data_IF_776965658716
#
_entry.id   IF_776965658716
#
_cell.length_a   1.000
_cell.length_b   1.000
_cell.length_c   1.000
_cell.angle_alpha   90.00
_cell.angle_beta   90.00
_cell.angle_gamma   90.00
#
_symmetry.space_group_name_H-M   'P 1'
#
loop_
_entity.id
_entity.type
_entity.pdbx_description
1 polymer ?
#
# COMPACT_ATOMS: atom_id res chain seq x y z
N UNK A 1 5.29 -20.94 19.71
CA UNK A 1 6.21 -21.73 18.54
C UNK A 1 4.86 -21.13 17.32
N UNK A 2 4.59 -20.47 16.86
CA UNK A 2 3.52 -20.21 15.76
C UNK A 2 3.84 -21.63 14.37
N UNK A 3 2.44 -22.00 13.93
CA UNK A 3 2.73 -23.02 13.14
C UNK A 3 2.64 -22.33 12.18
N UNK A 4 4.06 -23.11 11.01
CA UNK A 4 4.16 -22.60 9.61
C UNK A 4 2.95 -22.06 9.08
N UNK A 5 1.68 -22.87 9.48
CA UNK A 5 0.32 -22.44 8.36
C UNK A 5 -0.15 -20.71 8.35
N UNK A 6 -0.17 -20.94 10.20
CA UNK A 6 -0.56 -19.36 10.51
C UNK A 6 0.44 -18.26 10.05
N UNK A 7 1.69 -18.76 10.09
CA UNK A 7 2.95 -17.73 9.36
C UNK A 7 2.57 -17.32 7.85
N UNK A 8 2.49 -18.70 7.38
CA UNK A 8 2.07 -18.14 5.38
C UNK A 8 0.78 -17.64 5.42
N UNK A 9 -0.64 -17.39 6.26
CA UNK A 9 -1.39 -16.83 6.45
C UNK A 9 -1.84 -15.71 6.55
N UNK A 10 -0.52 -15.40 7.54
CA UNK A 10 -0.04 -13.53 7.86
C UNK A 10 0.29 -13.53 6.95
N UNK A 11 1.52 -13.92 6.53
CA UNK A 11 2.57 -13.30 5.40
C UNK A 11 1.24 -12.85 3.98
N UNK A 12 0.23 -14.28 3.73
CA UNK A 12 -0.79 -13.38 2.61
C UNK A 12 -1.20 -12.59 2.93
N UNK A 13 -1.97 -12.67 4.10
CA UNK A 13 -3.10 -11.16 4.03
C UNK A 13 -2.01 -9.91 4.23
N UNK A 14 -0.58 -9.73 4.86
CA UNK A 14 -0.04 -8.58 4.62
C UNK A 14 0.04 -8.32 3.24
N UNK A 15 0.75 -9.33 2.21
CA UNK A 15 0.91 -8.98 1.40
C UNK A 15 -0.65 -8.07 0.28
N UNK A 16 -1.75 -8.55 1.13
CA UNK A 16 -2.64 -8.23 0.04
C UNK A 16 -3.20 -6.82 0.68
N UNK A 17 -3.05 -6.63 2.21
CA UNK A 17 -2.69 -5.14 2.75
C UNK A 17 -1.73 -4.20 1.79
N UNK A 18 -0.50 -4.57 1.57
CA UNK A 18 0.19 -3.91 0.65
C UNK A 18 -0.29 -3.76 -1.17
N UNK A 19 -0.58 -4.55 -1.53
CA UNK A 19 -0.72 -4.57 -2.64
C UNK A 19 -1.77 -4.00 -3.26
N UNK A 20 -3.17 -3.89 -2.82
CA UNK A 20 -4.00 -3.36 -3.20
C UNK A 20 -4.14 -1.96 -3.51
N UNK A 21 -3.57 -1.31 -2.35
CA UNK A 21 -3.13 0.43 -2.24
C UNK A 21 -1.90 0.20 -3.13
N UNK A 22 -1.02 -0.58 -3.30
CA UNK A 22 0.36 0.23 -4.22
C UNK A 22 -0.48 0.00 -6.05
N UNK A 23 -1.22 -1.00 -6.66
CA UNK A 23 -1.98 -1.17 -7.75
C UNK A 23 -2.97 0.48 -7.73
N UNK A 24 -3.89 0.89 -7.00
CA UNK A 24 -4.71 1.97 -7.00
C UNK A 24 -3.61 3.31 -7.06
N UNK A 25 -2.23 3.42 -6.34
CA UNK A 25 -1.30 4.48 -6.43
C UNK A 25 -0.64 4.64 -7.97
N UNK A 26 -0.01 3.11 -8.24
CA UNK A 26 0.26 3.05 -9.51
C UNK A 26 -0.66 3.62 -10.42
N UNK A 27 -1.97 3.56 -10.94
CA UNK A 27 -2.89 3.33 -11.48
C UNK A 27 -3.83 4.98 -11.63
N UNK A 28 -3.63 5.49 -10.40
CA UNK A 28 -4.09 7.20 -10.45
C UNK A 28 -2.55 7.66 -11.27
N UNK A 29 -1.28 7.17 -10.98
CA UNK A 29 -0.30 7.76 -11.65
C UNK A 29 0.01 7.64 -12.89
N UNK A 30 -0.36 6.66 -13.10
CA UNK A 30 -0.34 6.12 -14.54
C UNK A 30 -1.22 7.15 -15.48
N UNK A 31 -2.65 7.16 -15.12
CA UNK A 31 -3.66 8.23 -16.16
C UNK A 31 -3.06 9.70 -15.77
N UNK A 32 -2.35 9.88 -14.39
CA UNK A 32 -1.76 11.07 -14.94
C UNK A 32 -0.70 11.51 -15.66
N UNK A 33 0.05 10.57 -15.78
CA UNK A 33 1.20 10.75 -17.03
C UNK A 33 0.23 10.40 -18.12
N UNK A 34 -0.19 9.37 -18.81
CA UNK A 34 -0.89 9.23 -19.53
C UNK A 34 -1.77 10.38 -20.35
N UNK A 35 -2.64 11.09 -19.65
CA UNK A 35 -3.10 11.80 -19.74
C UNK A 35 -3.69 13.56 -19.34
N UNK A 36 -1.91 14.23 -18.84
CA UNK A 36 -1.56 14.94 -18.41
C UNK A 36 -1.97 16.31 -19.49
N UNK A 37 -2.08 16.07 -20.48
CA UNK A 37 -2.39 17.35 -21.50
C UNK A 37 -3.68 17.31 -21.57
N UNK A 38 -4.84 16.60 -21.48
CA UNK A 38 -5.83 16.73 -21.70
C UNK A 38 -6.71 16.50 -19.67
N UNK A 39 -5.95 16.69 -18.73
CA UNK A 39 -6.61 16.47 -17.65
C UNK A 39 -6.26 18.32 -16.73
N UNK A 40 -7.45 18.93 -16.53
CA UNK A 40 -7.55 19.96 -15.92
C UNK A 40 -6.47 19.88 -14.42
N UNK A 41 -5.68 20.97 -14.14
CA UNK A 41 -4.88 21.24 -12.77
C UNK A 41 -5.42 20.17 -11.73
N UNK A 42 -6.95 20.74 -11.32
CA UNK A 42 -7.76 20.45 -10.29
C UNK A 42 -8.12 18.59 -10.18
N UNK A 43 -8.17 18.29 -11.60
CA UNK A 43 -7.91 16.39 -11.75
C UNK A 43 -6.60 15.55 -11.45
N UNK A 44 -5.22 16.74 -12.01
CA UNK A 44 -4.07 15.99 -11.60
C UNK A 44 -4.03 15.67 -10.18
N UNK A 45 -4.49 16.95 -9.51
CA UNK A 45 -4.25 17.38 -7.69
C UNK A 45 -5.22 15.95 -7.36
N UNK A 46 -6.36 15.94 -7.83
CA UNK A 46 -7.36 14.95 -7.23
C UNK A 46 -6.55 12.97 -7.31
N UNK A 47 -6.06 12.87 -8.17
CA UNK A 47 -5.48 11.66 -8.91
C UNK A 47 -3.92 11.76 -7.89
N UNK A 48 -3.61 12.79 -7.69
CA UNK A 48 -1.91 12.88 -7.18
C UNK A 48 -2.29 12.43 -5.27
N UNK A 49 -3.35 13.05 -5.01
CA UNK A 49 -3.85 13.07 -3.33
C UNK A 49 -4.55 11.38 -3.66
N UNK A 50 -5.33 11.12 -3.80
CA UNK A 50 -5.56 9.68 -4.35
C UNK A 50 -4.23 8.84 -4.12
N UNK A 51 -3.23 8.78 -4.94
CA UNK A 51 -2.66 7.87 -4.77
C UNK A 51 -1.26 8.00 -3.68
N UNK A 52 -1.05 9.44 -3.20
CA UNK A 52 -0.51 9.39 -1.89
C UNK A 52 -1.19 8.65 -0.77
N UNK A 53 -2.88 9.16 -0.57
CA UNK A 53 -3.36 8.43 0.48
C UNK A 53 -3.71 6.83 0.77
N UNK A 54 -3.14 6.28 -1.10
CA UNK A 54 -3.15 4.92 -0.73
C UNK A 54 -2.05 4.47 -0.50
N UNK A 55 -0.57 5.40 -0.22
CA UNK A 55 0.81 4.95 -0.25
C UNK A 55 1.15 5.72 1.05
N UNK A 56 0.05 6.07 1.63
CA UNK A 56 0.13 6.31 3.42
C UNK A 56 -0.53 5.08 3.95
N UNK A 57 -1.42 4.40 3.06
CA UNK A 57 -1.83 3.11 3.36
C UNK A 57 -0.64 2.09 3.95
N UNK A 58 -0.20 2.10 2.43
CA UNK A 58 0.56 1.13 2.59
C UNK A 58 2.02 1.28 3.94
N UNK A 59 2.43 2.06 3.49
CA UNK A 59 3.35 2.88 5.03
C UNK A 59 2.94 2.42 6.23
N UNK A 60 1.82 2.91 6.64
CA UNK A 60 0.83 2.27 8.30
C UNK A 60 0.78 0.78 7.82
N UNK A 61 0.88 -0.13 6.55
CA UNK A 61 0.67 -1.70 7.20
C UNK A 61 2.04 -2.22 7.26
N UNK A 62 3.11 -1.64 6.60
CA UNK A 62 4.49 -1.97 6.67
C UNK A 62 5.20 -1.94 7.81
N UNK A 63 4.66 -0.64 8.65
CA UNK A 63 5.41 -0.29 10.35
C UNK A 63 4.10 -1.13 10.88
N UNK A 64 2.99 -1.92 10.65
CA UNK A 64 2.49 -2.40 11.74
C UNK A 64 2.83 -3.78 11.59
N UNK A 65 3.01 -4.54 9.99
CA UNK A 65 4.18 -5.80 10.29
C UNK A 65 5.03 -5.59 11.15
N UNK A 66 6.58 -4.23 10.95
CA UNK A 66 7.40 -4.10 11.45
C UNK A 66 7.39 -4.60 13.05
N UNK A 67 6.71 -3.95 13.65
CA UNK A 67 6.17 -3.81 14.89
C UNK A 67 6.00 -5.76 15.52
N UNK A 68 5.02 -6.32 14.55
CA UNK A 68 4.52 -7.37 14.82
C UNK A 68 5.60 -8.02 14.78
N UNK A 69 6.58 -8.28 13.64
CA UNK A 69 7.91 -8.82 13.71
C UNK A 69 8.79 -8.80 14.65
N UNK A 70 8.84 -7.73 15.42
CA UNK A 70 10.02 -7.21 16.21
C UNK A 70 9.19 -7.59 18.10
N UNK A 71 7.98 -7.94 17.91
CA UNK A 71 7.21 -8.51 18.90
C UNK A 71 7.45 -10.27 19.05
N UNK A 72 7.81 -10.94 17.83
CA UNK A 72 7.97 -12.10 17.78
C UNK A 72 9.79 -12.26 18.06
N UNK A 73 10.40 -11.34 18.03
CA UNK A 73 11.71 -11.48 18.23
C UNK A 73 12.01 -11.78 19.44
N UNK A 74 11.35 -10.46 20.25
CA UNK A 74 11.64 -9.96 21.40
C UNK A 74 11.08 -11.24 22.77
N UNK A 75 10.36 -12.20 22.00
CA UNK A 75 9.62 -13.24 23.23
C UNK A 75 10.45 -14.39 22.72
#
# INVERSE_FOLDING_TARGET
MMKLEDYISTEREFLHSISTPLMISMSQLDFVIAKKDKLSLEEIIDKIQKAKTAIDKVSSEVHLRRRHIKSLISE
#
